data_IF_965648142556
#
_entry.id   IF_965648142556
#
_cell.length_a   1.000
_cell.length_b   1.000
_cell.length_c   1.000
_cell.angle_alpha   90.00
_cell.angle_beta   90.00
_cell.angle_gamma   90.00
#
_symmetry.space_group_name_H-M   'P 1'
#
loop_
_entity.id
_entity.type
_entity.pdbx_description
1 polymer ?
#
# COMPACT_ATOMS: atom_id res chain seq x y z
N UNK A 1 -37.74 49.91 -23.58
CA UNK A 1 -37.05 48.31 -23.91
C UNK A 1 -35.67 48.31 -23.94
N UNK A 2 -34.73 48.56 -23.04
CA UNK A 2 -33.79 48.02 -23.15
C UNK A 2 -32.63 47.13 -21.70
N UNK A 3 -33.71 46.69 -20.85
CA UNK A 3 -33.29 45.58 -19.83
C UNK A 3 -33.41 44.13 -20.40
N UNK A 4 -33.87 43.61 -21.33
CA UNK A 4 -34.04 42.01 -21.44
C UNK A 4 -32.78 41.63 -22.83
N UNK A 5 -31.91 42.63 -22.77
CA UNK A 5 -30.86 42.17 -23.33
C UNK A 5 -29.47 41.64 -22.80
N UNK A 6 -29.43 41.96 -21.81
CA UNK A 6 -28.10 41.91 -20.62
C UNK A 6 -28.27 39.98 -20.02
N UNK A 7 -29.19 39.77 -20.16
CA UNK A 7 -29.45 38.14 -19.52
C UNK A 7 -29.35 37.01 -20.34
N UNK A 8 -28.78 37.21 -22.17
CA UNK A 8 -29.00 36.15 -23.17
C UNK A 8 -27.53 36.15 -23.03
N UNK A 9 -26.18 37.07 -22.79
CA UNK A 9 -24.83 36.74 -22.59
C UNK A 9 -24.42 35.91 -21.12
N UNK A 10 -25.14 35.29 -20.23
CA UNK A 10 -24.43 34.46 -19.52
C UNK A 10 -24.30 33.36 -19.59
N UNK A 11 -25.45 32.67 -21.34
CA UNK A 11 -25.51 31.90 -21.59
C UNK A 11 -24.58 31.24 -22.82
N UNK A 12 -23.33 31.86 -22.89
CA UNK A 12 -22.32 31.21 -23.59
C UNK A 12 -21.79 30.48 -22.52
N UNK A 13 -21.60 29.42 -22.87
CA UNK A 13 -21.32 27.85 -22.43
C UNK A 13 -19.74 28.84 -22.13
N UNK A 14 -19.36 28.41 -20.55
CA UNK A 14 -18.04 28.45 -20.03
C UNK A 14 -17.54 27.55 -21.13
N UNK A 15 -16.14 27.65 -21.81
CA UNK A 15 -15.56 26.27 -22.25
C UNK A 15 -15.40 25.48 -21.32
N UNK A 16 -16.00 24.35 -21.25
CA UNK A 16 -15.69 23.06 -20.44
C UNK A 16 -14.18 22.91 -20.17
N UNK A 17 -13.53 23.69 -19.31
CA UNK A 17 -12.03 23.22 -19.25
C UNK A 17 -12.03 21.61 -18.72
N UNK A 18 -12.08 20.94 -20.15
CA UNK A 18 -11.38 19.44 -19.75
C UNK A 18 -10.28 19.11 -19.94
N UNK A 19 -8.96 19.78 -19.90
CA UNK A 19 -7.40 19.60 -20.07
C UNK A 19 -7.48 20.49 -18.50
N UNK A 20 -7.25 19.46 -17.56
CA UNK A 20 -6.65 19.72 -16.00
C UNK A 20 -5.26 20.36 -16.41
N UNK A 21 -4.98 21.05 -15.35
CA UNK A 21 -4.05 21.71 -15.90
C UNK A 21 -2.14 21.49 -15.33
N UNK A 22 -1.43 22.48 -15.79
CA UNK A 22 0.38 21.81 -15.29
C UNK A 22 0.55 21.25 -14.12
N UNK A 23 0.03 20.28 -13.47
CA UNK A 23 0.45 19.47 -12.39
C UNK A 23 2.16 19.70 -11.86
N UNK A 24 2.45 19.70 -10.72
CA UNK A 24 3.87 19.65 -10.37
C UNK A 24 4.03 18.30 -10.24
N UNK A 25 4.94 17.39 -11.45
CA UNK A 25 5.26 16.43 -10.39
C UNK A 25 6.24 16.18 -9.59
N UNK A 26 5.89 15.54 -8.50
CA UNK A 26 6.21 14.91 -7.26
C UNK A 26 7.04 13.72 -7.20
N UNK A 27 8.22 13.70 -7.03
CA UNK A 27 8.83 12.50 -6.92
C UNK A 27 9.46 11.75 -5.81
N UNK A 28 9.18 10.83 -4.90
CA UNK A 28 9.19 10.14 -3.72
C UNK A 28 10.27 8.89 -3.93
N UNK A 29 11.12 9.06 -2.88
CA UNK A 29 11.99 7.91 -2.86
C UNK A 29 11.57 7.39 -1.18
N UNK A 30 11.97 5.71 -1.72
CA UNK A 30 11.43 4.81 -0.15
C UNK A 30 13.17 5.06 0.56
N UNK A 31 12.15 5.29 1.95
CA UNK A 31 13.38 5.46 3.25
C UNK A 31 13.12 4.84 4.38
N UNK A 32 12.16 3.63 4.53
CA UNK A 32 11.66 3.05 5.07
C UNK A 32 11.05 2.02 4.90
N UNK A 33 10.37 0.87 5.99
CA UNK A 33 9.22 -0.13 5.64
C UNK A 33 8.66 -0.14 7.30
N UNK A 34 7.36 0.06 7.86
CA UNK A 34 6.80 -0.45 8.56
C UNK A 34 5.95 -2.11 8.27
N UNK A 35 6.14 -2.83 9.36
CA UNK A 35 5.17 -4.03 9.61
C UNK A 35 4.14 -3.95 11.22
N UNK A 36 3.02 -3.98 10.09
CA UNK A 36 1.97 -4.00 11.34
C UNK A 36 0.77 -5.16 11.42
N UNK A 37 0.88 -5.52 12.68
CA UNK A 37 0.01 -6.78 12.50
C UNK A 37 -1.42 -5.95 13.07
N UNK A 38 -2.64 -6.36 12.01
CA UNK A 38 -4.04 -6.13 12.40
C UNK A 38 -4.97 -7.15 12.66
N UNK A 39 -5.97 -6.57 13.95
CA UNK A 39 -7.26 -7.25 13.84
C UNK A 39 -8.08 -6.79 13.42
N UNK A 40 -8.75 -7.82 11.89
CA UNK A 40 -10.02 -6.99 11.37
C UNK A 40 -11.18 -7.40 11.99
N UNK A 41 -11.85 -6.92 11.89
CA UNK A 41 -13.90 -7.77 12.55
C UNK A 41 -14.51 -6.98 11.72
N UNK A 42 -15.63 -7.52 11.36
CA UNK A 42 -16.74 -6.86 11.13
C UNK A 42 -16.88 -5.40 11.15
N UNK A 43 -16.87 -5.16 12.82
CA UNK A 43 -17.36 -3.94 13.20
C UNK A 43 -15.81 -2.53 13.19
N UNK A 44 -14.94 -3.52 13.36
CA UNK A 44 -13.02 -2.46 13.48
C UNK A 44 -12.20 -3.10 12.76
N UNK A 45 -10.91 -1.95 12.80
CA UNK A 45 -9.50 -2.52 12.42
C UNK A 45 -9.03 -2.13 13.68
N UNK A 46 -7.78 -2.93 14.49
CA UNK A 46 -7.10 -2.48 15.46
C UNK A 46 -5.81 -2.97 15.07
N UNK A 47 -4.91 -2.05 15.38
CA UNK A 47 -3.47 -2.33 15.62
C UNK A 47 -3.14 -3.14 16.39
N UNK A 48 -2.49 -4.34 16.30
CA UNK A 48 -2.34 -5.40 17.59
C UNK A 48 -0.89 -4.64 18.34
N UNK A 49 -0.38 -4.35 19.43
CA UNK A 49 0.18 -4.82 20.36
C UNK A 49 0.78 -5.98 21.10
N UNK A 50 2.03 -6.19 21.16
CA UNK A 50 2.83 -7.37 21.91
C UNK A 50 1.66 -7.73 23.12
N UNK A 51 2.23 -9.21 22.83
CA UNK A 51 1.20 -10.55 23.63
C UNK A 51 -0.36 -10.61 23.60
N UNK A 52 -0.67 -9.73 22.57
CA UNK A 52 -2.11 -9.95 22.53
C UNK A 52 -2.32 -10.88 21.66
N UNK A 53 -3.76 -11.28 22.00
CA UNK A 53 -4.35 -12.43 21.23
C UNK A 53 -4.89 -12.62 20.07
N UNK A 54 -5.27 -13.14 18.96
CA UNK A 54 -5.82 -13.00 17.66
C UNK A 54 -6.34 -14.14 16.95
N UNK A 55 -7.72 -14.69 16.36
CA UNK A 55 -7.63 -15.61 15.49
C UNK A 55 -7.22 -15.29 14.12
N UNK A 56 -6.71 -16.27 13.78
CA UNK A 56 -6.08 -16.40 12.23
C UNK A 56 -7.19 -15.66 11.39
N UNK A 57 -8.21 -15.82 11.44
CA UNK A 57 -9.38 -15.26 10.14
C UNK A 57 -9.33 -13.77 10.66
N UNK A 58 -8.65 -13.34 11.62
CA UNK A 58 -9.43 -11.69 12.01
C UNK A 58 -7.76 -11.06 11.67
N UNK A 59 -6.76 -11.70 11.44
CA UNK A 59 -5.28 -11.61 11.30
C UNK A 59 -5.15 -10.68 10.29
N UNK A 60 -4.55 -9.87 9.91
CA UNK A 60 -3.90 -9.19 8.64
C UNK A 60 -2.42 -8.63 8.98
N UNK A 61 -1.94 -8.93 7.65
CA UNK A 61 -0.25 -7.92 7.95
C UNK A 61 -0.79 -6.96 6.90
N UNK A 62 -0.22 -5.60 7.92
CA UNK A 62 -0.18 -4.03 6.88
C UNK A 62 1.84 -3.87 6.48
N UNK A 63 1.80 -3.90 5.46
CA UNK A 63 3.15 -2.90 5.41
C UNK A 63 2.86 -1.49 4.31
N UNK A 64 3.31 -0.68 5.21
CA UNK A 64 3.40 0.53 5.29
C UNK A 64 4.83 0.77 4.66
N UNK A 65 4.97 1.55 3.39
CA UNK A 65 6.48 2.06 2.81
C UNK A 65 6.46 3.92 3.60
N UNK A 66 7.56 4.22 4.25
CA UNK A 66 7.92 5.34 5.03
C UNK A 66 8.53 5.98 3.31
N UNK A 67 8.01 7.22 3.06
CA UNK A 67 8.54 7.84 1.59
C UNK A 67 8.98 9.08 2.08
N UNK A 68 9.78 9.58 1.00
CA UNK A 68 10.53 11.36 1.39
C UNK A 68 10.45 11.65 -0.28
N UNK A 69 9.60 13.29 0.13
CA UNK A 69 10.06 14.29 -1.42
C UNK A 69 11.29 14.20 -1.89
N UNK A 70 11.78 14.14 -2.67
CA UNK A 70 12.94 14.42 -2.97
C UNK A 70 13.30 15.36 -4.06
N UNK A 71 11.99 15.19 -5.02
CA UNK A 71 12.05 16.72 -6.09
C UNK A 71 11.19 16.56 -6.45
N UNK A 72 10.21 17.78 -6.91
CA UNK A 72 9.16 18.25 -7.49
C UNK A 72 9.38 18.92 -8.61
N UNK A 73 9.13 18.85 -9.59
CA UNK A 73 9.37 19.61 -11.08
C UNK A 73 8.05 20.61 -11.15
N UNK A 74 7.96 21.62 -11.20
CA UNK A 74 6.86 22.98 -11.89
C UNK A 74 6.44 22.72 -13.10
N UNK A 75 5.14 21.87 -13.59
CA UNK A 75 4.80 21.80 -14.61
C UNK A 75 4.87 23.25 -14.88
N UNK A 76 5.21 23.66 -16.83
CA UNK A 76 5.14 24.86 -17.50
C UNK A 76 3.62 25.72 -17.30
N UNK A 77 3.98 26.99 -16.73
CA UNK A 77 2.54 27.69 -16.30
C UNK A 77 2.41 28.51 -17.50
N UNK A 78 1.40 28.77 -18.06
CA UNK A 78 1.06 30.06 -18.79
C UNK A 78 0.05 30.40 -17.93
N UNK A 79 -0.57 31.72 -16.99
CA UNK A 79 -1.41 32.26 -16.74
C UNK A 79 -2.17 31.83 -15.13
N UNK A 80 -2.81 32.97 -14.63
CA UNK A 80 -3.03 32.45 -13.18
C UNK A 80 -4.54 32.06 -13.24
N UNK A 81 -4.89 30.67 -13.38
CA UNK A 81 -5.86 29.71 -13.03
C UNK A 81 -5.99 28.87 -11.81
N UNK A 82 -7.24 29.82 -10.85
CA UNK A 82 -7.29 28.87 -10.11
C UNK A 82 -8.49 27.56 -10.30
N UNK A 83 -8.14 26.36 -10.44
CA UNK A 83 -8.60 24.92 -10.76
C UNK A 83 -8.89 24.17 -9.54
N UNK A 84 -9.81 23.27 -9.41
CA UNK A 84 -10.42 22.83 -8.40
C UNK A 84 -9.72 21.46 -9.02
N UNK A 85 -8.53 20.81 -9.36
CA UNK A 85 -8.20 19.63 -9.41
C UNK A 85 -7.81 18.36 -8.88
N UNK A 86 -7.99 17.38 -8.54
CA UNK A 86 -7.01 16.45 -7.80
C UNK A 86 -5.17 16.32 -7.95
N UNK A 87 -4.21 16.63 -7.04
CA UNK A 87 -3.60 16.84 -7.28
C UNK A 87 -2.87 15.28 -8.02
N UNK A 88 -2.07 15.39 -8.80
CA UNK A 88 -1.17 14.19 -9.29
C UNK A 88 -0.85 12.81 -8.24
N UNK A 89 -0.75 11.70 -8.67
CA UNK A 89 -0.42 10.64 -7.62
C UNK A 89 1.05 10.82 -7.47
N UNK A 90 1.90 10.56 -6.42
CA UNK A 90 3.56 10.52 -6.36
C UNK A 90 4.17 9.40 -7.56
N UNK A 91 4.88 10.32 -7.92
CA UNK A 91 5.52 9.41 -9.16
C UNK A 91 6.68 8.59 -8.22
N UNK A 92 7.28 7.27 -8.22
CA UNK A 92 7.52 6.39 -7.75
C UNK A 92 8.16 5.79 -9.14
N UNK A 93 9.88 6.02 -9.34
CA UNK A 93 10.46 5.29 -10.51
C UNK A 93 10.93 3.29 -10.00
N UNK A 94 10.48 3.39 -8.76
CA UNK A 94 11.53 2.17 -8.10
C UNK A 94 10.55 1.18 -8.39
N UNK A 95 10.19 -0.45 -8.60
CA UNK A 95 9.91 -1.34 -8.11
C UNK A 95 10.83 -2.61 -7.64
N UNK A 96 9.56 -3.05 -6.77
CA UNK A 96 9.64 -4.66 -5.76
C UNK A 96 9.59 -5.30 -6.92
N UNK A 97 10.78 -6.09 -6.66
CA UNK A 97 11.31 -7.22 -7.08
C UNK A 97 11.38 -8.56 -6.51
N UNK A 98 11.47 -8.29 -4.94
CA UNK A 98 10.95 -9.30 -3.90
C UNK A 98 10.87 -8.88 -3.02
N UNK A 99 9.80 -9.67 -1.82
CA UNK A 99 8.96 -9.34 -0.53
C UNK A 99 9.17 -10.98 -0.16
N UNK A 100 9.50 -11.18 1.06
CA UNK A 100 9.62 -11.85 2.19
C UNK A 100 8.75 -11.98 3.38
N UNK A 101 8.19 -12.50 3.49
CA UNK A 101 7.54 -12.76 4.95
C UNK A 101 8.09 -13.89 5.64
N UNK A 102 8.65 -13.93 6.98
CA UNK A 102 9.29 -15.33 7.47
C UNK A 102 8.41 -14.79 8.92
N UNK A 103 8.49 -16.12 9.55
CA UNK A 103 8.23 -16.03 11.26
C UNK A 103 9.35 -16.42 11.76
N UNK A 104 9.81 -16.04 12.95
CA UNK A 104 10.75 -15.96 13.89
C UNK A 104 10.99 -17.55 14.67
N UNK A 105 9.52 -18.28 15.02
CA UNK A 105 8.96 -19.11 15.32
C UNK A 105 8.54 -20.30 14.37
N UNK A 106 8.40 -21.16 14.76
CA UNK A 106 7.89 -22.62 13.96
C UNK A 106 6.61 -22.25 13.45
N UNK A 107 6.37 -22.18 12.25
CA UNK A 107 4.69 -21.82 11.84
C UNK A 107 3.50 -23.13 11.76
N UNK A 108 4.07 -23.82 10.54
CA UNK A 108 4.08 -25.33 10.50
C UNK A 108 5.31 -26.28 10.98
N UNK A 109 5.20 -27.79 10.14
CA UNK A 109 5.77 -29.19 9.86
C UNK A 109 6.47 -28.29 8.49
N UNK A 110 5.55 -27.93 7.68
CA UNK A 110 6.37 -27.46 6.59
C UNK A 110 6.83 -25.95 6.29
N UNK A 111 6.82 -25.36 7.74
CA UNK A 111 7.55 -24.19 7.38
C UNK A 111 8.33 -23.56 8.72
N UNK A 112 9.18 -24.38 9.18
CA UNK A 112 9.84 -23.90 10.65
C UNK A 112 10.72 -22.21 10.48
N UNK A 113 11.10 -21.98 11.77
CA UNK A 113 11.46 -20.75 12.07
C UNK A 113 12.58 -20.16 10.54
N UNK A 114 12.15 -19.17 10.21
CA UNK A 114 13.00 -18.43 9.83
C UNK A 114 12.59 -18.97 7.99
N UNK A 115 11.93 -20.06 7.68
CA UNK A 115 11.13 -20.09 6.71
C UNK A 115 10.70 -18.88 5.79
N UNK A 116 10.44 -18.88 4.44
CA UNK A 116 9.76 -18.26 3.79
C UNK A 116 7.64 -18.67 3.98
N UNK A 117 7.01 -17.78 4.00
CA UNK A 117 5.04 -17.70 4.36
C UNK A 117 4.57 -17.30 3.17
N UNK A 118 5.38 -16.56 1.97
CA UNK A 118 4.89 -16.49 0.81
C UNK A 118 3.63 -16.78 -0.30
N UNK A 119 3.98 -18.41 0.02
CA UNK A 119 2.88 -19.40 -0.54
C UNK A 119 1.67 -19.02 0.67
N UNK A 120 1.90 -19.01 2.28
CA UNK A 120 0.51 -18.49 2.80
C UNK A 120 0.02 -17.20 3.29
N UNK A 121 0.89 -16.51 2.46
CA UNK A 121 0.47 -15.12 2.38
C UNK A 121 -0.42 -14.85 1.08
N UNK A 122 -1.76 -13.71 1.29
CA UNK A 122 -2.21 -13.28 0.31
C UNK A 122 -2.21 -12.11 0.35
N UNK A 123 -2.58 -11.18 -1.14
CA UNK A 123 -3.46 -10.32 -0.78
C UNK A 123 -4.77 -10.24 -1.88
N UNK A 124 -5.35 -9.02 -1.89
CA UNK A 124 -6.70 -8.71 -2.97
C UNK A 124 -5.66 -7.97 -4.46
N UNK A 125 -6.08 -8.36 -5.26
CA UNK A 125 -5.36 -7.95 -6.41
C UNK A 125 -6.10 -6.69 -7.18
N UNK A 126 -5.61 -5.74 -8.03
CA UNK A 126 -6.40 -4.60 -8.74
C UNK A 126 -7.61 -5.01 -9.45
N UNK A 127 -8.37 -6.78 -8.98
CA UNK A 127 -9.41 -6.71 -9.91
C UNK A 127 -10.38 -7.75 -8.12
N UNK A 128 -9.49 -7.30 -7.28
CA UNK A 128 -10.84 -8.07 -6.06
C UNK A 128 -10.44 -9.74 -6.12
N UNK A 129 -9.32 -10.11 -6.83
CA UNK A 129 -8.99 -11.59 -6.99
C UNK A 129 -8.15 -11.71 -5.50
N UNK A 130 -8.05 -12.82 -4.67
CA UNK A 130 -7.33 -13.18 -4.03
C UNK A 130 -6.21 -14.04 -4.37
N UNK A 131 -4.52 -13.29 -4.57
CA UNK A 131 -3.54 -14.04 -5.46
C UNK A 131 -2.38 -14.28 -4.33
N UNK A 132 -2.14 -15.25 -4.25
CA UNK A 132 -0.66 -15.39 -3.05
C UNK A 132 0.25 -14.54 -3.21
N UNK A 133 0.85 -14.59 -2.39
CA UNK A 133 2.20 -12.99 -2.53
C UNK A 133 3.58 -13.58 -3.43
N UNK A 134 3.55 -15.19 -3.40
CA UNK A 134 4.58 -16.04 -4.37
C UNK A 134 4.09 -15.75 -5.85
N UNK A 135 2.95 -16.08 -6.07
CA UNK A 135 2.68 -15.55 -7.40
C UNK A 135 2.87 -14.11 -7.93
N UNK A 136 1.80 -13.16 -6.96
CA UNK A 136 1.67 -11.72 -6.82
C UNK A 136 3.41 -11.35 -7.35
N UNK A 137 4.29 -12.08 -6.41
CA UNK A 137 6.04 -11.44 -7.31
C UNK A 137 6.28 -12.37 -8.28
N UNK A 138 5.98 -12.87 -9.14
CA UNK A 138 6.31 -13.39 -10.28
C UNK A 138 7.22 -12.22 -11.56
N UNK A 139 6.32 -11.45 -11.06
CA UNK A 139 7.32 -9.69 -11.38
C UNK A 139 7.39 -8.77 -10.58
N UNK A 140 8.19 -7.65 -10.94
CA UNK A 140 8.14 -6.72 -10.60
C UNK A 140 7.03 -6.35 -10.49
N UNK A 141 6.79 -5.28 -9.52
CA UNK A 141 5.88 -4.67 -9.64
C UNK A 141 6.19 -3.15 -8.47
N UNK A 142 5.42 -2.04 -9.41
CA UNK A 142 5.85 -0.55 -9.19
C UNK A 142 5.01 -0.09 -7.96
N UNK A 143 5.86 0.72 -7.54
CA UNK A 143 5.81 1.36 -5.40
C UNK A 143 4.69 2.00 -5.82
N UNK A 144 4.69 2.83 -7.23
CA UNK A 144 3.49 3.82 -6.62
C UNK A 144 1.74 3.78 -6.67
N UNK A 145 1.92 2.20 -6.80
CA UNK A 145 0.12 1.56 -6.62
C UNK A 145 -0.29 1.19 -5.24
N UNK A 146 0.77 1.03 -4.42
CA UNK A 146 0.93 0.31 -3.08
C UNK A 146 1.93 0.94 -2.04
N UNK A 147 1.89 2.08 -1.95
CA UNK A 147 2.24 2.51 -0.08
C UNK A 147 1.62 1.61 0.99
N UNK A 148 0.20 1.38 0.62
CA UNK A 148 -0.02 0.53 1.62
C UNK A 148 -0.55 -1.02 1.11
N UNK A 149 -0.37 -2.02 1.88
CA UNK A 149 -0.23 -3.63 1.48
C UNK A 149 -0.76 -3.86 2.73
N UNK A 150 -1.90 -4.39 2.16
CA UNK A 150 -2.53 -5.60 3.11
C UNK A 150 -2.68 -7.00 2.85
N UNK A 151 -2.12 -7.76 3.57
CA UNK A 151 -2.21 -9.58 3.78
C UNK A 151 -3.43 -9.87 4.14
N UNK A 152 -3.29 -10.97 4.09
CA UNK A 152 -4.05 -11.69 4.98
C UNK A 152 -3.00 -13.27 4.77
N UNK A 153 -3.20 -13.73 5.92
CA UNK A 153 -2.84 -15.53 5.83
C UNK A 153 -3.88 -16.43 5.77
N UNK A 154 -3.18 -17.64 4.62
CA UNK A 154 -4.47 -18.45 4.29
C UNK A 154 -4.77 -19.39 4.98
N UNK A 155 -3.33 -19.86 6.06
CA UNK A 155 -3.75 -20.89 6.68
C UNK A 155 -2.98 -20.50 8.20
N UNK A 156 -4.00 -20.80 9.53
CA UNK A 156 -3.07 -20.89 11.10
C UNK A 156 -1.97 -21.37 11.14
N UNK A 157 -1.29 -20.52 11.92
CA UNK A 157 -0.27 -21.48 12.25
C UNK A 157 -0.51 -22.80 13.36
N UNK A 158 0.20 -23.78 13.35
CA UNK A 158 -0.08 -25.17 13.98
C UNK A 158 -0.80 -25.61 14.95
N UNK A 159 -0.58 -24.36 16.06
CA UNK A 159 -1.43 -24.35 17.29
C UNK A 159 -1.27 -22.66 17.92
N UNK A 160 -1.80 -22.88 18.97
CA UNK A 160 -2.26 -20.93 19.86
C UNK A 160 -0.77 -21.45 20.08
N UNK A 161 0.33 -20.44 19.44
CA UNK A 161 1.39 -19.91 19.59
C UNK A 161 1.97 -18.48 19.28
N UNK A 162 3.23 -18.17 20.35
CA UNK A 162 3.24 -16.59 20.28
C UNK A 162 3.95 -16.57 18.41
N UNK A 163 3.93 -15.35 17.63
CA UNK A 163 4.20 -15.51 16.19
C UNK A 163 5.23 -14.42 15.69
N UNK A 164 6.23 -13.81 15.55
CA UNK A 164 6.66 -12.24 14.98
C UNK A 164 6.96 -12.55 13.72
N UNK A 165 6.62 -11.78 13.23
CA UNK A 165 6.76 -11.94 11.60
C UNK A 165 8.16 -10.79 10.87
N UNK A 166 8.97 -11.34 10.26
CA UNK A 166 9.77 -10.17 9.53
C UNK A 166 9.76 -10.35 8.30
N UNK A 167 9.65 -9.53 7.61
CA UNK A 167 9.53 -8.55 6.63
C UNK A 167 10.76 -8.18 5.72
N UNK A 168 10.83 -8.49 4.50
CA UNK A 168 12.32 -7.99 3.74
C UNK A 168 11.79 -8.00 2.33
N UNK A 169 11.98 -6.28 1.99
CA UNK A 169 11.73 -6.04 0.32
C UNK A 169 12.98 -5.38 0.14
N UNK A 170 12.95 -6.04 -1.26
CA UNK A 170 14.40 -5.81 -2.24
C UNK A 170 13.31 -4.57 -3.71
N UNK A 171 14.15 -4.27 -3.77
CA UNK A 171 14.04 -3.29 -5.28
C UNK A 171 15.22 -3.20 -6.09
N UNK A 172 14.44 -2.97 -7.51
CA UNK A 172 15.32 -3.32 -8.43
C UNK A 172 16.12 -2.40 -8.87
N UNK A 173 16.62 -1.31 -7.57
CA UNK A 173 17.57 -0.26 -7.78
C UNK A 173 18.23 -0.74 -6.46
N UNK A 174 18.42 -2.27 -5.90
CA UNK A 174 19.40 -3.06 -5.12
C UNK A 174 18.98 -2.32 -3.57
N UNK A 175 18.32 -1.53 -3.20
CA UNK A 175 17.71 -1.38 -2.00
C UNK A 175 16.99 -2.60 -1.03
N UNK A 176 17.53 -2.44 0.23
CA UNK A 176 16.87 -3.16 0.87
C UNK A 176 16.16 -2.73 1.90
N UNK A 177 14.95 -3.45 2.45
CA UNK A 177 14.04 -3.14 3.74
C UNK A 177 13.62 -4.12 4.86
N UNK A 178 13.86 -3.83 5.65
CA UNK A 178 13.40 -4.85 6.63
C UNK A 178 12.86 -4.18 7.81
N UNK A 179 11.21 -5.10 8.25
CA UNK A 179 10.93 -4.52 9.15
C UNK A 179 10.41 -5.87 10.12
N UNK A 180 9.82 -5.96 11.25
CA UNK A 180 9.63 -6.53 11.94
C UNK A 180 8.35 -6.36 13.18
N UNK A 181 7.32 -7.17 13.06
CA UNK A 181 5.82 -7.48 13.33
C UNK A 181 6.83 -7.37 15.40
N UNK A 182 5.12 -6.34 15.92
CA UNK A 182 5.40 -7.18 17.67
C UNK A 182 5.27 -8.99 17.48
N UNK A 183 5.45 -9.29 18.24
CA UNK A 183 4.98 -10.29 19.09
C UNK A 183 3.60 -10.53 19.61
N UNK A 184 3.03 -11.15 18.88
CA UNK A 184 1.44 -11.76 19.16
C UNK A 184 1.09 -13.55 19.77
N UNK A 185 0.39 -13.99 20.02
CA UNK A 185 -0.55 -14.90 19.97
C UNK A 185 -1.70 -15.34 19.22
N UNK A 186 -1.40 -16.22 17.64
CA UNK A 186 -2.34 -16.13 17.00
C UNK A 186 -2.58 -17.68 17.25
N UNK A 187 -4.08 -17.58 17.14
CA UNK A 187 -5.26 -18.99 17.69
C UNK A 187 -6.02 -19.60 16.06
N UNK A 188 -5.37 -21.04 16.26
CA UNK A 188 -6.07 -21.14 14.45
C UNK A 188 -7.43 -21.10 14.59
#
# INVERSE_FOLDING_TARGET
MKKLLLALLISVGLPACETCGPFKQEYYDIVGLQALLMRQTAAAVQVLTTGQRVSAADLQLQLRLDTQLYSAQPAPTGGFAAMACDYPSPSYTESIDSLTVTSRYDYDAQHPAGSSLNDLVQLEDEYGQQISLREWLVVPRQIGSFPNMVFRFRQAPAGSLVQQFRVRQHQTNGEVYTAETVAIEIQP
#
